data_IF_131780346347
#
_entry.id   IF_131780346347
#
_cell.length_a   1.000
_cell.length_b   1.000
_cell.length_c   1.000
_cell.angle_alpha   90.00
_cell.angle_beta   90.00
_cell.angle_gamma   90.00
#
_symmetry.space_group_name_H-M   'P 1'
#
loop_
_entity.id
_entity.type
_entity.pdbx_description
1 polymer ?
#
# COMPACT_ATOMS: atom_id res chain seq x y z
N UNK A 1 -45.63 4.80 -33.57
CA UNK A 1 -45.83 5.71 -32.97
C UNK A 1 -44.92 4.96 -31.27
N UNK A 2 -43.97 5.79 -30.81
CA UNK A 2 -43.48 4.93 -29.36
C UNK A 2 -44.48 5.94 -28.55
N UNK A 3 -44.49 5.11 -27.11
CA UNK A 3 -45.66 5.35 -26.05
C UNK A 3 -44.51 6.38 -25.36
N UNK A 4 -44.20 7.03 -24.89
CA UNK A 4 -43.39 7.95 -23.71
C UNK A 4 -43.94 7.30 -22.33
N UNK A 5 -43.36 6.79 -21.41
CA UNK A 5 -43.20 6.18 -20.01
C UNK A 5 -42.62 7.05 -19.31
N UNK A 6 -43.64 8.08 -18.63
CA UNK A 6 -42.91 9.28 -17.40
C UNK A 6 -42.81 9.07 -15.82
N UNK A 7 -41.85 8.74 -14.83
CA UNK A 7 -42.07 8.38 -13.81
C UNK A 7 -42.26 9.49 -12.89
N UNK A 8 -42.77 9.31 -11.50
CA UNK A 8 -42.58 10.38 -10.87
C UNK A 8 -41.35 11.46 -10.36
N UNK A 9 -41.30 12.24 -10.78
CA UNK A 9 -40.00 12.89 -10.70
C UNK A 9 -39.39 13.96 -9.16
N UNK A 10 -38.58 14.34 -8.68
CA UNK A 10 -38.83 14.98 -7.37
C UNK A 10 -37.12 15.49 -7.02
N UNK A 11 -36.94 16.32 -6.37
CA UNK A 11 -35.60 16.74 -5.69
C UNK A 11 -35.29 15.92 -4.66
N UNK A 12 -33.94 15.62 -4.08
CA UNK A 12 -33.19 14.41 -3.10
C UNK A 12 -34.16 14.85 -1.96
N UNK A 13 -34.50 16.17 -1.28
CA UNK A 13 -34.78 16.83 -0.21
C UNK A 13 -36.24 16.24 -0.08
N UNK A 14 -37.25 16.37 -1.24
CA UNK A 14 -38.65 15.76 -1.82
C UNK A 14 -39.04 14.52 -1.58
N UNK A 15 -37.85 13.20 -1.96
CA UNK A 15 -38.11 12.48 -2.03
C UNK A 15 -37.10 11.89 -0.31
N UNK A 16 -36.45 12.72 0.21
CA UNK A 16 -36.41 12.17 1.51
C UNK A 16 -37.19 12.10 1.92
N UNK A 17 -38.22 13.15 2.00
CA UNK A 17 -39.82 12.95 2.65
C UNK A 17 -40.53 11.95 2.27
N UNK A 18 -40.56 11.28 0.95
CA UNK A 18 -41.40 10.35 0.64
C UNK A 18 -41.75 9.07 0.64
N UNK A 19 -42.56 8.28 1.27
CA UNK A 19 -42.76 7.13 1.08
C UNK A 19 -43.41 6.30 0.14
N UNK A 20 -42.77 5.73 -1.29
CA UNK A 20 -43.33 5.20 -1.69
C UNK A 20 -44.23 3.88 -1.82
N UNK A 21 -45.36 3.70 -2.67
CA UNK A 21 -45.87 2.77 -2.39
C UNK A 21 -44.52 1.09 -2.93
N UNK A 22 -44.97 0.11 -2.44
CA UNK A 22 -44.53 -1.39 -2.42
C UNK A 22 -44.02 -1.29 -4.33
N UNK A 23 -42.86 -1.70 -4.86
CA UNK A 23 -42.39 -1.32 -6.05
C UNK A 23 -42.59 -0.23 -6.65
N UNK A 24 -42.73 0.95 -6.10
CA UNK A 24 -43.14 2.11 -6.60
C UNK A 24 -41.62 2.46 -7.37
N UNK A 25 -41.44 3.00 -8.52
CA UNK A 25 -40.21 3.68 -9.33
C UNK A 25 -40.41 5.50 -9.13
N UNK A 26 -39.21 6.16 -8.39
CA UNK A 26 -39.63 7.20 -8.90
C UNK A 26 -38.13 8.10 -9.32
N UNK A 27 -37.75 9.01 -9.56
CA UNK A 27 -36.88 9.60 -10.23
C UNK A 27 -36.16 10.83 -9.51
N UNK A 28 -35.20 10.99 -8.72
CA UNK A 28 -34.64 11.90 -8.05
C UNK A 28 -33.70 12.96 -9.12
N UNK A 29 -34.22 13.62 -9.00
CA UNK A 29 -33.67 15.03 -10.38
C UNK A 29 -32.41 15.83 -9.71
N UNK A 30 -32.47 16.17 -8.63
CA UNK A 30 -31.36 16.39 -8.10
C UNK A 30 -29.76 15.24 -8.33
N UNK A 31 -30.51 13.89 -7.87
CA UNK A 31 -29.09 13.01 -7.84
C UNK A 31 -29.04 12.09 -9.24
N UNK A 32 -29.81 12.98 -9.59
CA UNK A 32 -30.22 12.12 -11.14
C UNK A 32 -30.42 10.47 -11.32
N UNK A 33 -31.06 9.89 -10.77
CA UNK A 33 -31.17 8.51 -10.09
C UNK A 33 -32.19 7.79 -9.91
N UNK A 34 -33.05 6.56 -9.79
CA UNK A 34 -33.78 6.31 -9.58
C UNK A 34 -33.94 5.38 -8.05
N UNK A 35 -35.05 5.70 -7.46
CA UNK A 35 -35.81 5.43 -6.57
C UNK A 35 -36.56 4.07 -6.19
N UNK A 36 -36.37 2.94 -5.62
CA UNK A 36 -37.20 1.86 -5.30
C UNK A 36 -38.09 2.09 -4.04
N UNK A 37 -38.88 1.72 -3.95
CA UNK A 37 -39.78 2.26 -2.85
C UNK A 37 -40.51 0.54 -2.47
N UNK A 38 -40.44 0.49 -0.93
CA UNK A 38 -40.70 -0.91 -0.63
C UNK A 38 -41.92 -0.71 0.35
N UNK A 39 -42.98 0.70 0.10
CA UNK A 39 -44.08 0.99 0.98
C UNK A 39 -44.11 1.37 2.39
N UNK A 40 -42.41 1.11 2.95
CA UNK A 40 -42.39 2.18 4.36
C UNK A 40 -41.23 2.87 4.78
N UNK A 41 -40.26 2.38 3.82
CA UNK A 41 -38.53 4.20 3.90
C UNK A 41 -38.80 4.56 3.20
N UNK A 42 -39.10 5.83 3.51
CA UNK A 42 -38.75 7.73 3.14
C UNK A 42 -37.78 7.30 2.50
N UNK A 43 -37.59 8.16 1.28
CA UNK A 43 -36.45 8.21 0.71
C UNK A 43 -36.44 6.97 -0.28
N UNK A 44 -37.23 6.05 0.21
CA UNK A 44 -36.83 4.16 -0.86
C UNK A 44 -35.43 4.04 -0.79
N UNK A 45 -34.99 3.30 -1.96
CA UNK A 45 -33.94 2.96 -1.78
C UNK A 45 -33.35 3.16 -3.29
N UNK A 46 -32.01 4.16 -3.14
CA UNK A 46 -31.38 4.71 -4.25
C UNK A 46 -30.92 3.41 -4.96
N UNK A 47 -31.19 3.62 -6.28
CA UNK A 47 -30.80 2.27 -7.16
C UNK A 47 -28.94 3.46 -7.57
N UNK A 48 -27.83 2.71 -7.67
CA UNK A 48 -26.75 3.15 -7.95
C UNK A 48 -26.80 3.33 -9.68
N UNK A 49 -26.42 4.34 -10.26
CA UNK A 49 -26.40 4.53 -11.53
C UNK A 49 -24.91 4.38 -12.27
N UNK A 50 -24.86 3.97 -13.43
CA UNK A 50 -23.40 3.70 -13.92
C UNK A 50 -22.30 4.44 -14.11
N UNK A 51 -22.83 6.05 -13.59
CA UNK A 51 -22.16 7.01 -13.08
C UNK A 51 -21.56 7.00 -12.07
N UNK A 52 -22.74 6.18 -11.27
CA UNK A 52 -21.64 5.73 -9.62
C UNK A 52 -20.81 4.81 -9.53
N UNK A 53 -21.05 3.81 -10.65
CA UNK A 53 -20.49 2.68 -10.44
C UNK A 53 -19.18 3.41 -11.73
N UNK A 54 -18.21 4.40 -10.71
CA UNK A 54 -16.84 5.01 -10.95
C UNK A 54 -15.89 3.91 -11.88
N UNK A 55 -15.02 4.28 -11.07
CA UNK A 55 -14.12 3.09 -11.36
C UNK A 55 -14.25 1.83 -10.93
N UNK A 56 -14.09 0.51 -11.01
CA UNK A 56 -14.67 -0.82 -10.35
C UNK A 56 -14.49 -0.44 -8.68
N UNK A 57 -15.19 -0.88 -7.89
CA UNK A 57 -15.29 -0.61 -6.55
C UNK A 57 -13.77 -1.51 -6.15
N UNK A 58 -13.24 -0.80 -5.58
CA UNK A 58 -11.73 -0.92 -5.24
C UNK A 58 -10.79 -0.71 -5.81
N UNK A 59 -10.90 0.47 -6.99
CA UNK A 59 -9.94 0.49 -7.62
C UNK A 59 -10.12 2.33 -7.67
N UNK A 60 -11.01 2.56 -7.54
CA UNK A 60 -11.21 4.12 -6.88
C UNK A 60 -10.35 4.66 -5.92
N UNK A 61 -9.95 4.06 -5.01
CA UNK A 61 -8.96 4.70 -3.83
C UNK A 61 -7.41 4.38 -4.64
N UNK A 62 -6.38 5.23 -5.04
CA UNK A 62 -4.65 4.57 -6.00
C UNK A 62 -3.93 4.45 -4.09
N UNK A 63 -4.66 4.04 -3.01
CA UNK A 63 -3.36 3.61 -1.96
C UNK A 63 -3.76 2.12 -2.79
N UNK A 64 -2.36 1.39 -1.72
CA UNK A 64 -2.29 0.25 -1.02
C UNK A 64 -2.48 -0.07 0.14
N UNK A 65 -2.70 -0.75 0.82
CA UNK A 65 -2.62 -0.98 2.08
C UNK A 65 -2.25 0.15 3.30
N UNK A 66 -3.77 1.21 2.51
CA UNK A 66 -3.79 2.43 3.87
C UNK A 66 -4.13 2.12 4.64
N UNK A 67 -5.22 0.98 5.25
CA UNK A 67 -5.25 0.40 6.28
C UNK A 67 -4.34 0.03 7.33
N UNK A 68 -2.95 0.29 6.76
CA UNK A 68 -1.68 -0.59 7.16
C UNK A 68 -1.89 -2.20 7.47
N UNK A 69 -2.33 -2.90 6.98
CA UNK A 69 -2.72 -4.58 7.33
C UNK A 69 -1.48 -5.49 7.23
N UNK A 70 -0.89 -5.11 6.03
CA UNK A 70 0.04 -5.89 5.35
C UNK A 70 1.55 -5.27 5.44
N UNK A 71 2.19 -6.06 6.08
CA UNK A 71 3.56 -6.22 6.79
C UNK A 71 4.42 -7.34 6.89
N UNK A 72 4.94 -7.04 5.38
CA UNK A 72 5.54 -8.76 4.80
C UNK A 72 7.29 -8.45 5.23
N UNK A 73 7.83 -7.36 5.42
CA UNK A 73 9.22 -6.54 5.65
C UNK A 73 9.28 -6.72 7.83
N UNK A 74 8.58 -7.35 8.08
CA UNK A 74 8.31 -7.04 9.56
C UNK A 74 7.42 -6.51 10.26
N UNK A 75 7.51 -5.97 11.36
CA UNK A 75 6.12 -5.48 12.10
C UNK A 75 7.08 -4.29 12.89
N UNK A 76 8.35 -4.48 13.13
CA UNK A 76 8.98 -3.25 14.06
C UNK A 76 10.58 -2.98 13.03
N UNK A 77 10.95 -2.01 13.86
CA UNK A 77 12.56 -1.72 13.54
C UNK A 77 12.70 -1.01 12.31
N UNK A 78 11.97 -0.05 11.94
CA UNK A 78 11.92 1.03 10.38
C UNK A 78 12.94 2.49 11.09
N UNK A 79 13.85 2.14 11.01
CA UNK A 79 14.27 3.46 11.68
C UNK A 79 15.67 4.06 10.53
N UNK A 80 15.39 3.55 9.54
CA UNK A 80 16.67 4.36 8.38
C UNK A 80 15.53 4.31 7.36
N UNK A 81 15.90 5.24 6.26
CA UNK A 81 15.39 5.51 5.00
C UNK A 81 14.86 4.18 4.09
N UNK A 82 13.64 3.86 3.87
CA UNK A 82 13.07 2.75 2.86
C UNK A 82 11.61 2.30 2.90
N UNK A 83 11.77 1.41 2.84
CA UNK A 83 9.75 0.63 2.66
C UNK A 83 10.05 -0.44 4.07
N UNK A 84 8.53 0.43 4.67
CA UNK A 84 7.94 -0.40 5.74
C UNK A 84 6.80 -1.36 6.22
N UNK A 85 5.82 -0.67 5.95
CA UNK A 85 4.62 -1.55 5.85
C UNK A 85 4.64 -1.33 4.16
N UNK A 86 3.88 -2.23 3.80
CA UNK A 86 4.37 -2.70 2.38
C UNK A 86 3.43 -1.33 1.40
N UNK A 87 4.76 -0.80 0.87
CA UNK A 87 4.41 0.81 -0.01
C UNK A 87 4.55 1.59 0.55
N UNK A 88 4.73 1.07 1.55
CA UNK A 88 4.93 2.69 2.78
C UNK A 88 6.51 3.20 2.47
N UNK A 89 6.77 3.78 2.23
CA UNK A 89 8.11 4.74 2.68
C UNK A 89 8.48 5.30 3.62
N UNK A 90 9.33 5.15 4.32
CA UNK A 90 9.34 6.12 5.48
C UNK A 90 10.75 6.74 5.05
N UNK A 91 10.88 8.20 5.59
CA UNK A 91 11.87 9.22 5.61
C UNK A 91 12.06 9.41 6.50
N UNK A 92 12.92 8.94 7.63
CA UNK A 92 13.20 9.78 9.06
C UNK A 92 13.99 10.83 8.63
N UNK A 93 14.04 12.05 9.50
CA UNK A 93 14.36 13.53 9.35
C UNK A 93 15.97 13.38 9.15
N UNK A 94 16.96 13.63 8.78
CA UNK A 94 18.48 13.65 8.55
C UNK A 94 18.84 14.44 10.28
N UNK A 95 19.55 13.48 11.02
CA UNK A 95 20.60 14.00 12.41
C UNK A 95 19.38 13.50 13.09
N UNK A 96 17.97 13.11 12.84
CA UNK A 96 17.08 12.88 14.36
C UNK A 96 16.57 11.48 14.21
N UNK A 97 16.02 10.81 15.12
CA UNK A 97 15.74 9.08 15.41
C UNK A 97 14.19 9.12 15.26
N UNK A 98 13.93 8.48 14.35
CA UNK A 98 12.61 8.01 14.18
C UNK A 98 12.27 7.00 13.84
N UNK A 99 11.20 5.98 13.73
CA UNK A 99 10.85 4.69 13.32
C UNK A 99 9.28 4.38 13.15
N UNK A 100 8.94 3.56 12.32
CA UNK A 100 7.31 3.31 11.64
C UNK A 100 7.92 1.81 12.45
N UNK A 101 6.00 1.51 13.18
CA UNK A 101 6.25 0.52 13.85
C UNK A 101 4.39 -0.23 13.84
N UNK A 102 4.19 -1.78 13.37
CA UNK A 102 2.57 -1.96 13.14
C UNK A 102 2.12 -1.83 14.52
N UNK A 103 1.05 -1.26 14.25
CA UNK A 103 0.58 -1.13 16.14
C UNK A 103 -1.19 -1.78 15.86
N UNK A 104 -1.63 -2.51 16.37
CA UNK A 104 -3.18 -2.99 16.63
C UNK A 104 -4.54 -1.93 17.32
N UNK A 105 -5.43 -2.09 17.17
CA UNK A 105 -6.61 -1.02 17.88
C UNK A 105 -6.31 -2.10 19.32
N UNK A 106 -7.16 -1.64 20.25
CA UNK A 106 -7.74 -2.44 20.65
C UNK A 106 -9.37 -3.02 20.80
N UNK A 107 -9.87 -4.09 20.40
CA UNK A 107 -11.22 -4.39 20.55
C UNK A 107 -12.06 -4.00 21.45
N UNK A 108 -13.41 -2.80 20.38
CA UNK A 108 -14.21 -1.93 20.76
C UNK A 108 -13.94 -0.74 21.05
N UNK A 109 -12.98 -0.45 20.45
CA UNK A 109 -12.45 1.29 20.69
C UNK A 109 -11.88 1.81 20.04
N UNK A 110 -12.93 1.52 18.74
CA UNK A 110 -12.40 2.91 17.46
C UNK A 110 -14.13 3.57 17.02
N UNK A 111 -14.96 4.01 17.59
CA UNK A 111 -16.54 4.29 17.18
C UNK A 111 -15.86 5.53 16.18
N UNK A 112 -14.78 6.29 15.92
CA UNK A 112 -14.76 6.99 15.21
C UNK A 112 -14.11 6.95 13.57
N UNK A 113 -13.70 5.66 13.17
CA UNK A 113 -13.05 5.34 12.27
C UNK A 113 -14.20 4.29 11.45
N UNK A 114 -14.71 4.60 10.33
CA UNK A 114 -15.52 3.67 9.41
C UNK A 114 -14.98 2.26 9.54
N UNK A 115 -15.44 1.38 9.41
CA UNK A 115 -15.62 -0.29 8.86
C UNK A 115 -14.57 -0.65 9.77
N UNK A 116 -13.45 0.21 10.93
CA UNK A 116 -13.31 -0.34 12.26
C UNK A 116 -11.82 -1.36 11.84
N UNK A 117 -10.74 -0.55 11.16
CA UNK A 117 -9.76 -1.17 10.85
C UNK A 117 -8.66 -1.48 12.01
N UNK A 118 -8.08 -3.30 11.83
CA UNK A 118 -7.52 -3.75 12.72
C UNK A 118 -5.98 -3.25 12.95
N UNK A 119 -5.32 -2.41 12.47
CA UNK A 119 -3.88 -1.66 12.72
C UNK A 119 -4.03 -0.23 12.16
N UNK A 120 -2.48 0.35 12.42
CA UNK A 120 -2.29 1.81 11.96
C UNK A 120 -0.94 1.26 12.20
N UNK A 121 -0.34 2.63 11.66
CA UNK A 121 0.90 2.77 11.39
C UNK A 121 1.59 3.49 12.83
N UNK A 122 2.02 3.89 13.91
CA UNK A 122 2.52 3.98 14.87
C UNK A 122 4.08 4.84 14.08
N UNK A 123 3.82 6.38 13.96
CA UNK A 123 5.17 6.91 13.52
C UNK A 123 5.59 7.67 14.83
N UNK A 124 6.94 7.21 14.77
CA UNK A 124 7.44 8.21 16.09
C UNK A 124 8.60 9.00 15.80
N UNK A 125 9.41 10.40 15.80
CA UNK A 125 10.51 10.87 16.04
C UNK A 125 10.61 11.11 17.78
N UNK A 126 11.81 9.99 18.00
CA UNK A 126 12.48 10.74 19.70
C UNK A 126 13.57 11.63 19.58
N UNK A 127 13.61 11.70 18.95
CA UNK A 127 15.26 12.87 18.55
C UNK A 127 15.10 13.95 16.99
N UNK A 128 14.97 14.99 17.09
CA UNK A 128 14.21 16.23 16.59
C UNK A 128 15.55 16.24 15.44
N UNK A 129 15.62 16.91 14.11
CA UNK A 129 16.29 16.67 13.03
C UNK A 129 16.55 17.78 12.49
N UNK A 130 16.71 17.88 11.31
CA UNK A 130 16.81 19.24 10.32
C UNK A 130 16.69 19.18 9.13
N UNK A 131 16.10 17.86 8.01
CA UNK A 131 15.59 17.89 7.15
C UNK A 131 14.60 17.44 7.02
N UNK A 132 13.60 16.97 5.73
CA UNK A 132 12.33 16.51 5.94
C UNK A 132 11.75 15.15 6.20
N UNK A 133 10.89 15.09 7.17
CA UNK A 133 10.75 13.99 7.71
C UNK A 133 9.21 13.96 7.32
N UNK A 134 9.00 12.10 6.29
CA UNK A 134 8.02 12.04 6.19
C UNK A 134 7.37 10.72 6.03
N UNK A 135 6.10 10.23 5.81
CA UNK A 135 6.11 8.96 5.47
C UNK A 135 5.46 9.34 3.78
N UNK A 136 5.48 8.21 2.91
CA UNK A 136 4.69 8.62 1.75
C UNK A 136 4.70 6.99 1.18
N UNK A 137 3.87 7.00 0.14
CA UNK A 137 3.01 5.77 -0.50
C UNK A 137 3.69 6.36 -2.04
N UNK A 138 4.52 5.69 -3.06
CA UNK A 138 4.94 6.05 -4.72
C UNK A 138 3.33 5.13 -5.62
N UNK A 139 3.11 5.42 -6.15
CA UNK A 139 1.67 5.20 -7.08
C UNK A 139 2.56 5.09 -8.04
N UNK A 140 2.92 4.36 -9.12
CA UNK A 140 3.36 4.05 -10.48
C UNK A 140 2.54 4.56 -11.45
N UNK A 141 3.59 5.64 -12.54
CA UNK A 141 3.20 5.99 -13.55
C UNK A 141 3.14 7.62 -13.00
N UNK A 142 3.33 8.21 -13.58
CA UNK A 142 3.16 10.00 -13.44
C UNK A 142 2.12 10.31 -14.12
N UNK A 143 1.56 10.07 -14.77
CA UNK A 143 0.15 10.07 -15.57
C UNK A 143 -0.72 10.07 -14.53
N UNK A 144 -0.68 9.23 -13.33
CA UNK A 144 -1.76 8.87 -12.62
C UNK A 144 -2.04 10.65 -11.91
N UNK A 145 -3.55 10.91 -12.17
CA UNK A 145 -4.57 12.31 -11.67
C UNK A 145 -3.99 13.26 -12.41
N UNK A 146 -2.70 12.98 -13.11
CA UNK A 146 -2.12 13.83 -14.08
C UNK A 146 -3.44 15.46 -14.35
N UNK A 147 -3.64 16.33 -14.04
CA UNK A 147 -4.62 17.53 -14.44
C UNK A 147 -5.91 17.11 -14.26
N UNK A 148 -6.07 16.53 -13.21
CA UNK A 148 -7.33 15.91 -12.36
C UNK A 148 -6.99 16.71 -10.95
N UNK A 149 -8.68 16.76 -10.57
CA UNK A 149 -8.75 17.20 -8.94
C UNK A 149 -8.58 15.88 -8.21
N UNK A 150 -8.57 15.60 -6.82
CA UNK A 150 -7.73 14.73 -6.38
C UNK A 150 -8.39 14.27 -5.12
N UNK A 151 -8.88 13.66 -4.14
CA UNK A 151 -9.55 13.98 -2.23
C UNK A 151 -8.32 13.23 -1.85
N UNK A 152 -7.55 13.18 -0.49
CA UNK A 152 -6.92 12.63 -0.04
C UNK A 152 -7.92 12.67 1.28
N UNK A 153 -8.13 11.30 2.27
CA UNK A 153 -8.06 11.50 3.25
C UNK A 153 -7.41 10.50 3.79
N UNK A 154 -7.42 10.66 5.48
CA UNK A 154 -6.52 9.74 6.46
C UNK A 154 -7.21 9.96 7.45
N UNK A 155 -6.97 9.27 8.47
CA UNK A 155 -7.41 9.53 9.87
C UNK A 155 -5.81 8.89 10.77
N UNK A 156 -5.95 9.92 11.54
CA UNK A 156 -4.88 10.40 12.39
C UNK A 156 -4.99 10.80 13.76
N UNK A 157 -3.84 10.36 14.84
CA UNK A 157 -4.16 10.58 15.85
C UNK A 157 -2.89 10.99 16.65
N UNK A 158 -2.20 12.11 16.68
CA UNK A 158 -1.22 12.68 17.65
C UNK A 158 -0.99 12.05 18.93
N UNK A 159 -0.04 11.77 19.99
CA UNK A 159 0.11 11.57 21.28
C UNK A 159 0.37 13.54 21.83
N UNK A 160 0.82 14.48 20.71
CA UNK A 160 0.39 15.49 21.53
C UNK A 160 -0.01 16.83 19.82
N UNK A 161 -0.26 17.93 20.59
CA UNK A 161 -0.73 18.29 19.16
C UNK A 161 -0.02 18.87 17.96
N UNK A 162 -0.07 18.14 16.88
CA UNK A 162 1.28 18.29 16.13
C UNK A 162 0.29 18.51 14.28
N UNK A 163 0.67 19.54 13.94
CA UNK A 163 1.00 19.72 12.42
C UNK A 163 0.81 18.80 11.28
N UNK A 164 0.41 18.14 10.37
CA UNK A 164 0.95 16.86 9.59
C UNK A 164 0.37 17.55 8.14
N UNK A 165 1.63 18.29 7.00
CA UNK A 165 1.03 18.55 6.11
C UNK A 165 0.81 16.98 4.93
N UNK A 166 0.09 17.43 4.24
CA UNK A 166 -0.30 16.26 3.10
C UNK A 166 0.39 17.32 1.94
N UNK A 167 1.31 16.24 1.09
CA UNK A 167 1.91 16.57 -0.38
C UNK A 167 1.23 15.32 -1.45
N UNK A 168 1.01 15.94 -2.71
CA UNK A 168 1.32 15.26 -3.82
C UNK A 168 2.58 15.16 -4.61
N UNK A 169 2.96 14.68 -5.23
CA UNK A 169 4.42 14.99 -5.73
C UNK A 169 4.66 14.11 -7.08
N UNK A 170 4.70 14.65 -8.40
CA UNK A 170 5.16 14.33 -9.05
C UNK A 170 6.18 14.10 -9.66
N UNK A 171 6.66 12.71 -9.63
CA UNK A 171 8.38 12.46 -10.18
C UNK A 171 8.34 11.97 -11.51
N UNK A 172 9.16 12.14 -12.46
CA UNK A 172 9.25 12.05 -13.80
C UNK A 172 10.28 11.01 -13.89
N UNK A 173 10.73 10.37 -13.06
CA UNK A 173 11.62 9.30 -13.53
C UNK A 173 13.50 9.42 -13.84
N UNK A 174 13.98 8.83 -13.38
CA UNK A 174 15.43 8.75 -13.73
C UNK A 174 15.95 8.10 -15.39
N UNK A 175 16.75 8.49 -15.19
CA UNK A 175 17.58 8.09 -16.81
C UNK A 175 17.33 9.09 -18.06
N UNK A 176 17.82 9.31 -18.87
CA UNK A 176 18.21 10.42 -19.78
C UNK A 176 18.11 11.48 -19.20
N UNK A 177 17.26 12.30 -19.91
CA UNK A 177 17.09 13.69 -19.31
C UNK A 177 15.58 14.31 -19.13
N UNK A 178 15.21 13.65 -18.05
CA UNK A 178 13.46 13.49 -17.41
C UNK A 178 13.63 14.63 -16.81
N UNK A 179 12.05 15.79 -16.72
CA UNK A 179 11.60 16.59 -16.03
C UNK A 179 11.77 16.63 -14.64
N UNK A 180 12.18 17.96 -13.95
CA UNK A 180 12.41 17.68 -12.44
C UNK A 180 10.97 17.25 -11.67
N UNK A 181 11.20 17.03 -10.72
CA UNK A 181 9.46 16.95 -9.41
C UNK A 181 9.40 17.73 -9.04
N UNK A 182 7.59 17.36 -9.35
CA UNK A 182 6.87 18.98 -9.41
C UNK A 182 5.77 18.84 -8.15
N UNK A 183 5.93 19.17 -6.84
CA UNK A 183 5.28 19.22 -5.45
C UNK A 183 4.11 20.02 -5.64
N UNK A 184 3.41 20.16 -5.20
CA UNK A 184 1.50 20.26 -4.98
C UNK A 184 1.41 19.97 -3.33
N UNK A 185 1.62 20.55 -2.20
CA UNK A 185 1.38 20.70 -0.64
C UNK A 185 0.72 21.83 -0.52
N UNK A 186 0.06 20.81 0.66
CA UNK A 186 -1.37 21.58 1.26
C UNK A 186 -0.83 21.09 2.47
N UNK A 187 -1.00 22.39 3.73
CA UNK A 187 -0.72 22.27 4.96
C UNK A 187 -2.84 22.65 5.46
N UNK A 188 -3.17 21.58 5.41
CA UNK A 188 -4.38 21.58 6.32
C UNK A 188 -4.38 22.45 7.48
N UNK A 189 -5.21 23.47 7.34
CA UNK A 189 -4.65 24.47 8.48
C UNK A 189 -5.13 24.18 10.15
N UNK A 190 -4.64 22.97 10.11
CA UNK A 190 -5.52 22.45 11.47
C UNK A 190 -4.09 21.83 12.37
N UNK A 191 -3.81 21.88 13.52
CA UNK A 191 -3.18 21.30 14.52
C UNK A 191 -3.73 20.18 15.10
N UNK A 192 -3.32 18.58 14.55
CA UNK A 192 -4.69 17.51 15.06
C UNK A 192 -4.26 17.66 16.76
N UNK A 193 -5.25 17.33 16.81
CA UNK A 193 -5.83 17.25 18.77
C UNK A 193 -5.25 15.85 18.93
N UNK A 194 -4.63 15.93 20.04
CA UNK A 194 -4.50 14.35 20.91
C UNK A 194 -5.59 13.56 21.66
N UNK A 195 -6.94 14.43 21.38
CA UNK A 195 -7.93 13.78 22.16
C UNK A 195 -8.64 12.71 20.65
N UNK A 196 -8.34 11.52 20.69
CA UNK A 196 -8.77 10.61 19.50
C UNK A 196 -8.62 11.50 18.20
N UNK A 197 -9.43 10.09 17.49
CA UNK A 197 -8.55 9.75 16.17
C UNK A 197 -9.62 11.43 15.18
N UNK A 198 -8.52 11.91 14.04
CA UNK A 198 -9.31 12.96 13.57
C UNK A 198 -9.33 12.97 11.86
N UNK A 199 -10.23 13.04 11.06
CA UNK A 199 -10.21 12.66 9.82
C UNK A 199 -9.31 13.93 9.11
N UNK A 200 -8.14 13.63 8.39
CA UNK A 200 -7.16 14.50 7.57
C UNK A 200 -8.51 14.37 6.21
N UNK A 201 -8.66 15.56 5.79
CA UNK A 201 -9.66 15.27 4.54
C UNK A 201 -9.22 16.79 3.62
N UNK A 202 -8.45 16.45 2.45
CA UNK A 202 -7.70 17.73 1.30
C UNK A 202 -8.17 17.52 0.28
N UNK A 203 -8.68 18.34 -0.81
CA UNK A 203 -8.45 18.51 -2.03
C UNK A 203 -7.31 19.04 -3.18
N UNK A 204 -6.76 18.19 -3.89
CA UNK A 204 -5.46 19.02 -4.89
C UNK A 204 -6.03 18.98 -5.99
N UNK A 205 -5.20 19.78 -7.31
CA UNK A 205 -5.71 19.49 -8.37
C UNK A 205 -4.01 19.50 -8.62
N UNK A 206 -4.13 18.22 -9.28
CA UNK A 206 -2.95 17.95 -9.93
C UNK A 206 -1.97 18.65 -11.32
N UNK A 207 -1.39 18.95 -11.21
CA UNK A 207 -0.75 19.38 -11.98
C UNK A 207 -0.37 19.27 -13.92
N UNK A 208 -1.05 19.18 -14.84
CA UNK A 208 -0.77 19.06 -15.86
C UNK A 208 0.65 18.67 -16.54
N UNK A 209 0.75 17.73 -16.85
CA UNK A 209 2.20 17.06 -17.23
C UNK A 209 2.52 17.57 -18.93
N UNK A 210 1.41 18.10 -19.77
CA UNK A 210 1.81 18.73 -20.91
C UNK A 210 3.28 19.57 -21.25
N UNK A 211 4.50 18.73 -22.17
CA UNK A 211 5.10 19.31 -22.40
C UNK A 211 6.65 18.68 -21.12
N UNK A 212 6.06 18.03 -20.27
CA UNK A 212 7.01 17.44 -19.45
C UNK A 212 7.51 16.40 -20.16
N UNK A 213 9.27 16.00 -19.47
CA UNK A 213 9.97 14.52 -20.11
C UNK A 213 9.69 13.62 -19.33
N UNK A 214 9.77 12.20 -19.85
CA UNK A 214 9.76 11.38 -18.96
C UNK A 214 11.35 10.50 -18.77
N UNK A 215 11.79 9.93 -17.83
CA UNK A 215 12.63 9.19 -17.77
C UNK A 215 12.93 7.68 -18.55
N UNK A 216 13.68 6.96 -18.61
CA UNK A 216 13.93 5.87 -19.59
C UNK A 216 13.95 4.71 -18.40
N UNK A 217 13.84 4.64 -17.21
CA UNK A 217 14.05 3.76 -16.38
C UNK A 217 12.80 3.32 -15.83
N UNK A 218 11.59 3.68 -15.63
CA UNK A 218 10.26 3.40 -15.66
C UNK A 218 10.17 3.51 -14.28
N UNK A 219 10.85 4.36 -13.47
CA UNK A 219 10.74 4.57 -12.41
C UNK A 219 9.73 5.71 -11.86
N UNK A 220 9.06 5.93 -12.77
CA UNK A 220 7.87 7.71 -12.53
C UNK A 220 7.08 7.21 -12.01
N UNK A 221 6.35 8.23 -11.38
CA UNK A 221 5.23 7.91 -9.89
C UNK A 221 4.40 9.33 -9.53
N UNK A 222 3.35 8.57 -9.13
CA UNK A 222 2.89 9.95 -8.47
C UNK A 222 3.15 10.15 -6.93
N UNK A 223 3.73 10.50 -5.78
CA UNK A 223 3.85 10.23 -4.27
C UNK A 223 2.88 10.64 -3.36
N UNK A 224 1.67 10.18 -2.90
CA UNK A 224 1.12 10.63 -1.65
C UNK A 224 2.06 10.95 -0.59
N UNK A 225 2.25 11.84 0.30
CA UNK A 225 3.11 12.36 1.61
C UNK A 225 2.28 12.90 2.43
N UNK A 226 2.62 12.35 3.70
CA UNK A 226 1.97 12.69 5.15
C UNK A 226 3.63 13.39 5.61
N UNK A 227 4.21 14.83 5.74
CA UNK A 227 5.20 15.71 6.07
C UNK A 227 4.81 15.59 7.27
N UNK A 228 6.15 15.78 8.32
CA UNK A 228 5.93 16.16 9.64
C UNK A 228 7.02 17.33 9.84
N UNK A 229 6.78 18.05 10.64
CA UNK A 229 8.17 19.06 11.38
C UNK A 229 8.84 18.38 11.85
N UNK A 230 10.52 18.49 11.06
CA UNK A 230 11.68 17.54 11.53
C UNK A 230 11.91 18.48 13.03
N UNK A 231 12.16 19.37 13.81
CA UNK A 231 12.60 20.04 14.59
C UNK A 231 12.12 19.68 15.64
N UNK A 232 11.15 19.11 15.65
CA UNK A 232 10.19 18.91 17.22
C UNK A 232 10.28 17.01 17.17
N UNK A 233 10.12 16.62 18.43
CA UNK A 233 9.78 15.40 18.62
C UNK A 233 8.21 15.29 18.59
N UNK A 234 7.89 14.12 17.77
CA UNK A 234 6.16 13.92 17.59
C UNK A 234 6.47 12.23 17.62
N UNK A 235 4.81 11.98 18.23
CA UNK A 235 4.21 10.62 17.76
C UNK A 235 2.98 10.81 17.11
N UNK A 236 2.70 10.30 16.01
CA UNK A 236 1.43 10.24 14.99
C UNK A 236 0.80 8.32 14.93
N UNK A 237 0.07 8.61 15.59
CA UNK A 237 -0.77 7.27 14.76
C UNK A 237 -1.64 7.50 13.52
N UNK A 238 -1.33 7.00 12.10
CA UNK A 238 -1.95 7.00 11.11
C UNK A 238 -2.59 5.62 10.65
N UNK A 239 -3.66 5.81 9.80
CA UNK A 239 -4.55 4.58 9.06
C UNK A 239 -5.80 4.87 8.53
N UNK A 240 -6.12 4.41 7.54
CA UNK A 240 -7.48 4.36 6.98
C UNK A 240 -7.14 5.54 5.88
N UNK A 241 -6.06 5.66 4.73
CA UNK A 241 -5.43 6.23 4.00
C UNK A 241 -6.00 6.41 2.69
N UNK A 242 -6.61 7.53 1.74
CA UNK A 242 -7.33 6.73 0.53
C UNK A 242 -6.81 7.90 -0.22
N UNK A 243 -6.88 8.11 -1.77
CA UNK A 243 -6.58 9.18 -3.00
C UNK A 243 -7.98 8.94 -3.36
N UNK A 244 -8.35 9.87 -3.93
CA UNK A 244 -9.10 8.87 -5.01
C UNK A 244 -9.46 10.50 -5.44
N UNK A 245 -9.73 10.13 -7.07
CA UNK A 245 -9.85 11.13 -8.17
C UNK A 245 -10.98 12.02 -8.02
N UNK A 246 -11.10 13.14 -8.42
CA UNK A 246 -12.51 14.38 -8.27
C UNK A 246 -12.58 14.67 -6.99
N UNK A 247 -13.41 15.65 -6.66
CA UNK A 247 -14.42 16.30 -4.70
C UNK A 247 -15.02 14.67 -4.37
N UNK A 248 -14.14 14.13 -3.46
CA UNK A 248 -15.11 13.25 -2.40
C UNK A 248 -14.87 13.58 -1.15
N UNK A 249 -14.99 15.31 -1.01
CA UNK A 249 -15.21 15.59 0.43
C UNK A 249 -16.61 15.85 1.05
N UNK A 250 -17.60 15.23 0.11
CA UNK A 250 -18.55 15.43 0.82
C UNK A 250 -19.34 13.11 0.88
N UNK A 251 -18.51 12.88 0.84
CA UNK A 251 -18.13 11.31 0.87
C UNK A 251 -18.22 11.23 2.40
N UNK A 252 -18.36 10.35 3.36
CA UNK A 252 -18.08 10.09 5.01
C UNK A 252 -16.96 9.40 4.50
N UNK A 253 -17.50 8.13 3.83
CA UNK A 253 -16.37 7.19 3.98
C UNK A 253 -15.60 6.90 2.33
N UNK A 254 -14.52 7.46 1.82
CA UNK A 254 -14.01 7.31 0.73
C UNK A 254 -12.87 6.26 0.60
N UNK A 255 -12.19 5.61 1.46
CA UNK A 255 -11.38 4.49 1.95
C UNK A 255 -11.45 3.25 1.03
N UNK A 256 -12.87 2.68 0.81
CA UNK A 256 -13.34 2.17 -0.45
C UNK A 256 -12.23 0.59 0.01
N UNK A 257 -12.50 -0.14 1.21
CA UNK A 257 -11.73 -1.30 1.69
C UNK A 257 -11.97 -2.15 0.46
N UNK A 258 -10.27 -2.88 0.19
CA UNK A 258 -10.09 -4.44 -0.29
C UNK A 258 -10.52 -5.62 0.31
N UNK A 259 -11.06 -6.82 -0.22
CA UNK A 259 -10.88 -7.68 0.44
C UNK A 259 -9.25 -8.27 0.76
N UNK A 260 -8.80 -8.69 1.89
CA UNK A 260 -7.31 -8.99 2.17
C UNK A 260 -6.59 -9.63 0.79
N UNK A 261 -7.04 -10.47 0.58
CA UNK A 261 -6.40 -11.43 -0.70
C UNK A 261 -5.88 -10.56 -2.03
N UNK A 262 -6.91 -9.20 -2.04
CA UNK A 262 -6.34 -8.30 -3.43
C UNK A 262 -5.60 -7.52 -3.10
N UNK A 263 -5.15 -6.98 -1.57
CA UNK A 263 -4.29 -5.87 -1.13
C UNK A 263 -3.14 -6.99 -1.01
N UNK A 264 -3.37 -7.91 -0.65
CA UNK A 264 -1.58 -8.72 -0.70
C UNK A 264 -1.62 -8.88 -2.04
N UNK A 265 -2.09 -9.02 -2.86
CA UNK A 265 -1.95 -9.71 -3.96
C UNK A 265 -1.32 -8.17 -5.18
N UNK A 266 -1.78 -6.92 -4.72
CA UNK A 266 -1.22 -5.94 -4.92
C UNK A 266 0.02 -5.39 -4.30
N UNK A 267 0.17 -5.53 -2.83
CA UNK A 267 1.42 -5.48 -2.45
C UNK A 267 2.63 -5.98 -2.65
N UNK A 268 2.07 -7.25 -3.23
CA UNK A 268 3.28 -8.56 -3.95
C UNK A 268 3.17 -8.15 -5.46
N UNK A 269 3.20 -7.43 -5.89
CA UNK A 269 3.34 -7.16 -7.31
C UNK A 269 5.16 -6.23 -7.10
N UNK A 270 4.99 -5.92 -5.97
CA UNK A 270 6.20 -4.62 -4.96
C UNK A 270 7.17 -5.52 -4.71
N UNK A 271 6.96 -6.35 -3.73
CA UNK A 271 7.46 -7.19 -2.82
C UNK A 271 6.88 -8.50 -2.65
N UNK A 272 7.56 -9.71 -2.41
CA UNK A 272 7.16 -10.85 -1.86
C UNK A 272 8.46 -11.42 -1.01
N UNK A 273 7.93 -12.83 -0.58
CA UNK A 273 8.69 -13.71 0.33
C UNK A 273 8.66 -15.10 0.23
N UNK A 274 9.85 -16.22 0.50
CA UNK A 274 9.33 -17.21 0.96
C UNK A 274 8.70 -17.38 2.09
N UNK A 275 9.00 -16.50 3.10
CA UNK A 275 8.35 -16.87 4.81
C UNK A 275 6.98 -16.67 4.78
N UNK A 276 6.12 -17.05 5.66
CA UNK A 276 5.16 -17.06 6.36
C UNK A 276 4.76 -15.24 5.98
N UNK A 277 3.38 -15.18 6.17
CA UNK A 277 2.93 -13.53 5.93
C UNK A 277 4.04 -12.61 6.67
N UNK A 278 3.52 -13.00 8.13
CA UNK A 278 3.83 -12.65 9.63
C UNK A 278 5.44 -12.55 10.20
N UNK A 279 6.20 -13.25 9.55
CA UNK A 279 7.52 -13.45 9.42
C UNK A 279 8.41 -12.73 8.84
N UNK A 280 9.41 -12.43 9.56
CA UNK A 280 10.21 -10.83 9.23
C UNK A 280 11.28 -12.12 8.53
N UNK A 281 11.57 -11.37 6.97
CA UNK A 281 12.59 -12.19 6.56
C UNK A 281 14.30 -12.36 7.42
N UNK A 282 15.41 -13.11 7.20
CA UNK A 282 16.16 -13.06 8.05
C UNK A 282 15.61 -13.97 9.63
N UNK A 283 14.38 -13.85 9.59
CA UNK A 283 14.21 -14.65 10.89
C UNK A 283 14.64 -16.06 11.01
N UNK A 284 14.77 -16.87 11.91
CA UNK A 284 15.66 -18.28 12.02
C UNK A 284 14.49 -19.21 12.20
N UNK A 285 13.96 -19.53 10.69
CA UNK A 285 12.95 -20.64 10.55
C UNK A 285 13.25 -21.77 10.00
N UNK A 286 13.00 -22.66 9.71
CA UNK A 286 12.95 -23.66 8.37
C UNK A 286 11.56 -23.67 7.76
N UNK A 287 10.58 -23.02 8.44
CA UNK A 287 8.85 -22.60 7.81
C UNK A 287 9.22 -22.29 6.72
N UNK A 288 8.16 -22.81 5.28
CA UNK A 288 8.38 -21.68 4.40
C UNK A 288 10.02 -21.71 3.73
N UNK A 289 10.74 -22.35 4.02
CA UNK A 289 12.01 -22.11 3.47
C UNK A 289 11.88 -23.28 2.32
N UNK A 290 12.74 -23.33 0.69
CA UNK A 290 12.66 -24.01 -0.07
C UNK A 290 13.63 -24.90 0.09
N UNK A 291 13.13 -25.90 0.35
CA UNK A 291 14.04 -27.32 1.02
C UNK A 291 14.22 -28.46 -0.04
N UNK A 292 15.56 -29.08 -0.62
CA UNK A 292 15.90 -30.12 -1.10
C UNK A 292 16.89 -30.90 -0.70
N UNK A 293 16.66 -32.04 -0.48
CA UNK A 293 17.55 -33.34 -0.26
C UNK A 293 19.30 -33.59 -1.34
N UNK A 294 19.93 -33.64 -0.87
CA UNK A 294 20.84 -33.85 -1.54
C UNK A 294 21.87 -35.64 -1.81
N UNK A 295 21.61 -35.98 -2.46
CA UNK A 295 22.40 -37.93 -2.67
C UNK A 295 23.64 -37.40 -2.92
N UNK A 296 24.09 -38.37 -2.15
CA UNK A 296 26.06 -38.53 -2.67
C UNK A 296 26.28 -39.12 -3.96
N UNK A 297 27.63 -38.56 -4.61
CA UNK A 297 27.71 -38.75 -6.19
C UNK A 297 27.30 -38.08 -6.70
N UNK A 298 26.24 -37.12 -6.76
CA UNK A 298 25.71 -35.76 -7.70
C UNK A 298 25.56 -34.52 -7.75
N UNK A 299 26.63 -34.49 -6.73
CA UNK A 299 26.99 -33.16 -6.40
C UNK A 299 28.03 -32.14 -7.02
N UNK A 300 27.52 -32.12 -8.05
CA UNK A 300 27.97 -30.77 -8.80
C UNK A 300 27.64 -29.47 -8.74
N UNK A 301 28.86 -28.31 -9.03
CA UNK A 301 27.97 -26.93 -9.01
C UNK A 301 26.89 -26.53 -9.79
N UNK A 302 25.58 -25.81 -9.47
CA UNK A 302 25.19 -25.94 -10.19
C UNK A 302 23.82 -26.81 -10.90
N UNK A 303 24.41 -28.12 -10.21
CA UNK A 303 23.27 -29.55 -10.99
C UNK A 303 21.81 -29.39 -10.18
N UNK A 304 21.55 -28.74 -9.25
CA UNK A 304 20.06 -28.42 -8.33
C UNK A 304 19.79 -27.25 -8.43
N UNK A 305 18.65 -26.29 -8.86
CA UNK A 305 17.88 -25.40 -8.44
C UNK A 305 16.54 -25.35 -7.79
N UNK A 306 15.94 -24.83 -7.30
CA UNK A 306 14.45 -24.04 -6.92
C UNK A 306 13.78 -23.16 -7.78
N UNK A 307 13.19 -23.87 -9.08
CA UNK A 307 12.53 -23.19 -9.67
C UNK A 307 11.40 -22.59 -8.50
N UNK A 308 11.31 -20.93 -8.70
CA UNK A 308 10.50 -20.92 -7.77
C UNK A 308 9.39 -19.61 -9.18
N UNK A 309 8.02 -19.60 -8.77
CA UNK A 309 7.38 -18.35 -9.45
C UNK A 309 6.54 -17.80 -8.14
N UNK A 310 6.72 -16.44 -8.34
CA UNK A 310 5.94 -15.22 -7.74
C UNK A 310 4.62 -15.60 -7.24
N UNK A 311 4.20 -15.16 -6.19
CA UNK A 311 2.71 -15.18 -6.70
C UNK A 311 1.69 -14.37 -7.25
N UNK A 312 2.27 -13.12 -7.54
CA UNK A 312 2.10 -12.35 -8.70
C UNK A 312 2.75 -11.92 -9.67
N UNK A 313 3.00 -11.38 -10.63
CA UNK A 313 4.02 -10.86 -11.58
C UNK A 313 4.54 -9.95 -10.59
N UNK A 314 5.50 -9.76 -10.65
CA UNK A 314 6.28 -8.35 -9.50
C UNK A 314 6.67 -7.55 -11.27
N UNK A 315 6.50 -5.99 -10.67
CA UNK A 315 6.59 -4.64 -11.38
C UNK A 315 7.55 -4.62 -12.63
N UNK A 316 9.08 -4.79 -12.26
CA UNK A 316 9.91 -4.73 -13.18
C UNK A 316 10.45 -6.21 -12.29
N UNK A 317 11.82 -6.54 -12.96
CA UNK A 317 12.60 -7.24 -12.69
C UNK A 317 12.94 -7.11 -10.92
N UNK A 318 12.81 -7.57 -10.43
CA UNK A 318 13.03 -7.60 -9.04
C UNK A 318 14.63 -8.03 -8.12
N UNK A 319 14.98 -6.81 -7.45
CA UNK A 319 16.08 -7.35 -6.47
C UNK A 319 15.76 -8.43 -5.76
N UNK A 320 16.77 -9.54 -5.73
CA UNK A 320 16.30 -10.77 -4.79
C UNK A 320 17.16 -10.68 -3.50
N UNK A 321 16.79 -11.66 -2.74
CA UNK A 321 18.03 -11.70 -1.41
C UNK A 321 17.88 -13.03 -1.13
N UNK A 322 18.74 -13.65 -0.80
CA UNK A 322 18.50 -15.06 -0.12
C UNK A 322 18.69 -15.17 1.31
N UNK A 323 18.57 -15.72 2.13
CA UNK A 323 18.48 -16.46 3.51
C UNK A 323 18.63 -17.26 4.31
N UNK A 324 19.61 -17.10 5.15
CA UNK A 324 19.91 -18.77 6.19
C UNK A 324 19.18 -18.66 6.89
N UNK A 325 17.97 -19.85 6.87
CA UNK A 325 17.44 -20.24 7.71
C UNK A 325 17.48 -20.77 9.12
N UNK A 326 19.12 -20.95 9.28
CA UNK A 326 19.92 -20.99 10.11
C UNK A 326 20.50 -20.04 11.20
N UNK A 327 20.73 -19.02 10.47
CA UNK A 327 21.38 -18.08 11.47
C UNK A 327 20.54 -16.55 10.37
N UNK A 328 19.92 -16.37 10.03
CA UNK A 328 19.14 -15.19 9.46
C UNK A 328 20.20 -14.46 8.01
N UNK A 329 21.35 -14.80 7.82
CA UNK A 329 22.03 -14.42 7.62
C UNK A 329 21.79 -14.52 5.64
N UNK A 330 21.80 -12.73 5.24
CA UNK A 330 21.54 -12.42 4.05
C UNK A 330 22.76 -12.67 3.31
N UNK A 331 22.33 -13.18 2.38
CA UNK A 331 23.41 -13.54 0.87
C UNK A 331 23.80 -15.71 0.54
N UNK A 332 22.85 -15.96 2.05
CA UNK A 332 23.32 -17.91 2.01
C UNK A 332 21.72 -18.10 2.16
N UNK A 333 22.28 -19.96 1.90
CA UNK A 333 21.06 -20.70 2.86
C UNK A 333 21.95 -21.52 3.47
N UNK A 334 21.48 -22.72 3.99
CA UNK A 334 21.79 -23.75 4.66
C UNK A 334 22.30 -24.74 4.27
N UNK A 335 23.29 -25.87 4.19
CA UNK A 335 23.78 -27.08 4.33
C UNK A 335 23.81 -27.76 5.62
N UNK A 336 22.98 -28.86 5.70
CA UNK A 336 22.62 -29.20 6.84
C UNK A 336 23.68 -30.58 6.57
N UNK A 337 24.20 -30.65 6.20
CA UNK A 337 25.04 -32.01 5.81
C UNK A 337 26.54 -31.89 6.55
N UNK A 338 26.77 -30.43 6.06
CA UNK A 338 27.95 -29.87 6.47
C UNK A 338 27.74 -28.79 7.87
N UNK A 339 26.65 -28.72 8.08
CA UNK A 339 26.37 -27.64 9.38
C UNK A 339 26.93 -26.38 8.81
N UNK A 340 26.95 -25.76 7.89
CA UNK A 340 27.46 -24.43 6.89
C UNK A 340 26.34 -23.67 6.77
N UNK A 341 26.82 -22.55 6.32
CA UNK A 341 26.33 -21.45 5.45
C UNK A 341 26.75 -21.83 4.21
N UNK A 342 26.13 -21.73 3.01
CA UNK A 342 26.23 -21.68 1.52
C UNK A 342 25.83 -20.66 0.54
N UNK A 343 26.43 -20.19 -0.34
CA UNK A 343 26.01 -19.23 -1.39
C UNK A 343 25.38 -19.73 -2.15
N UNK A 344 24.12 -19.00 -2.63
CA UNK A 344 23.19 -19.24 -3.33
C UNK A 344 23.06 -17.89 -4.83
N UNK A 345 22.92 -18.47 -5.93
CA UNK A 345 22.51 -17.50 -6.86
C UNK A 345 21.24 -17.75 -7.62
N UNK A 346 20.97 -16.68 -8.07
CA UNK A 346 19.83 -16.61 -8.68
C UNK A 346 20.04 -15.97 -10.26
N UNK A 347 19.47 -17.19 -10.90
CA UNK A 347 19.64 -17.24 -12.00
C UNK A 347 18.16 -17.27 -12.92
N UNK A 348 18.10 -17.00 -14.00
CA UNK A 348 17.50 -16.49 -14.81
C UNK A 348 15.82 -15.60 -14.42
N UNK A 349 16.38 -14.59 -13.54
CA UNK A 349 15.13 -13.93 -12.64
C UNK A 349 14.58 -13.17 -13.58
N UNK A 350 13.37 -13.08 -13.50
CA UNK A 350 12.31 -12.19 -14.27
C UNK A 350 11.39 -12.02 -13.60
N UNK A 351 10.62 -11.04 -14.07
CA UNK A 351 9.04 -10.24 -13.26
C UNK A 351 8.83 -11.36 -12.82
N UNK A 352 8.65 -12.54 -13.35
CA UNK A 352 7.36 -14.16 -12.66
C UNK A 352 7.92 -15.14 -11.98
N UNK A 353 9.40 -15.04 -11.63
CA UNK A 353 10.01 -15.78 -11.23
C UNK A 353 11.77 -16.16 -11.30
N UNK A 354 12.17 -16.85 -10.68
CA UNK A 354 13.80 -17.02 -10.61
C UNK A 354 13.95 -18.28 -10.42
N UNK A 355 15.38 -19.19 -10.98
CA UNK A 355 15.69 -20.05 -10.34
C UNK A 355 16.69 -19.82 -9.64
N UNK A 356 16.86 -20.58 -8.57
CA UNK A 356 17.47 -20.66 -7.34
C UNK A 356 18.85 -22.06 -7.25
N UNK A 357 19.96 -21.58 -7.22
CA UNK A 357 20.85 -22.67 -7.84
C UNK A 357 21.96 -22.47 -6.35
N UNK A 358 22.74 -23.60 -5.73
CA UNK A 358 23.87 -23.34 -4.51
C UNK A 358 25.08 -23.04 -5.72
N UNK A 359 25.28 -22.44 -5.42
CA UNK A 359 26.99 -21.78 -6.36
C UNK A 359 27.92 -21.95 -5.55
N UNK A 360 28.03 -22.57 -4.12
CA UNK A 360 29.56 -23.69 -3.85
C UNK A 360 29.53 -25.09 -3.96
N UNK A 361 29.23 -25.74 -4.42
CA UNK A 361 28.60 -26.92 -4.61
C UNK A 361 28.78 -27.62 -3.07
N UNK A 362 28.55 -28.76 -3.09
CA UNK A 362 28.45 -29.81 -1.55
C UNK A 362 29.67 -30.57 -1.63
N UNK A 363 29.83 -30.66 0.07
CA UNK A 363 31.04 -31.50 0.20
C UNK A 363 30.11 -32.36 0.72
N UNK A 364 31.10 -33.65 0.28
CA UNK A 364 30.01 -35.54 0.38
C UNK A 364 29.49 -35.33 1.77
N UNK A 365 28.21 -36.05 1.02
CA UNK A 365 27.19 -36.78 2.35
C UNK A 365 25.76 -36.50 1.71
N UNK A 366 24.99 -37.30 2.74
CA UNK A 366 23.35 -37.54 1.96
C UNK A 366 23.33 -36.42 3.32
N UNK A 367 21.85 -35.78 2.66
CA UNK A 367 21.38 -34.50 3.71
C UNK A 367 20.59 -33.53 3.28
N UNK A 368 19.94 -32.19 3.18
CA UNK A 368 19.58 -31.32 2.82
C UNK A 368 20.12 -30.10 2.35
N UNK A 369 19.51 -29.33 1.51
CA UNK A 369 20.01 -27.80 1.67
C UNK A 369 18.60 -26.91 2.14
N UNK A 370 18.99 -25.58 2.38
CA UNK A 370 18.01 -25.12 2.74
C UNK A 370 17.79 -23.51 2.36
N UNK A 371 16.92 -23.06 1.94
CA UNK A 371 17.12 -21.50 1.71
C UNK A 371 15.92 -20.24 1.94
N UNK A 372 15.82 -19.61 2.45
CA UNK A 372 14.63 -18.45 1.98
C UNK A 372 15.09 -17.55 0.99
N UNK A 373 14.26 -16.71 0.69
CA UNK A 373 14.36 -15.79 -0.34
C UNK A 373 13.56 -14.33 0.02
N UNK A 374 13.76 -13.13 -0.51
CA UNK A 374 13.04 -11.79 -0.65
C UNK A 374 12.85 -11.57 -2.02
N UNK A 375 11.86 -10.69 -2.73
CA UNK A 375 12.11 -10.10 -4.26
C UNK A 375 11.55 -8.80 -3.89
N UNK A 376 12.07 -8.02 -4.24
CA UNK A 376 11.98 -6.05 -3.52
C UNK A 376 11.99 -5.17 -5.52
N UNK A 377 10.92 -5.12 -5.57
CA UNK A 377 10.56 -4.29 -7.05
C UNK A 377 9.84 -2.93 -6.98
N UNK A 378 10.38 -2.29 -5.68
CA UNK A 378 9.93 -0.81 -5.17
C UNK A 378 10.17 -0.13 -6.12
N UNK A 379 9.45 1.15 -6.12
CA UNK A 379 9.92 2.73 -6.87
C UNK A 379 11.10 3.08 -6.20
#
# INVERSE_FOLDING_TARGET
MSTRIQRRGGTAAEHEAFTGAPREITVDTTNNTLRLHDGATAGGHPVLMKRDAGELVGFRNKIINGDFEIWQRGETGFAATGYCADRWFWRPSTGGTGTVVKSGFVLGGIPEIPSAPRYYAYINQSIAGTETCYIEQRIEGVETLAGQEATVTAYVKPDAATDVAVGLVQFFGTGGTPSGPVYTEVMPATSYPSSGWTKIQVQFTLPSIAGKALGSDGNDYVALRFIFDPTVVFTVRMTHVSLIKGDATAEDDPFEPRHKQQELALCQRYYCKSYEIDTAPGTLTSIASLMRRNVAGTNVQGAFGFVQRFPVAMRTLPTLIAYSPQNGASGYGWDAANSTNITYAFNYASSVGFNLENSSGFAGGNGYSQVHWSADAEL
#
